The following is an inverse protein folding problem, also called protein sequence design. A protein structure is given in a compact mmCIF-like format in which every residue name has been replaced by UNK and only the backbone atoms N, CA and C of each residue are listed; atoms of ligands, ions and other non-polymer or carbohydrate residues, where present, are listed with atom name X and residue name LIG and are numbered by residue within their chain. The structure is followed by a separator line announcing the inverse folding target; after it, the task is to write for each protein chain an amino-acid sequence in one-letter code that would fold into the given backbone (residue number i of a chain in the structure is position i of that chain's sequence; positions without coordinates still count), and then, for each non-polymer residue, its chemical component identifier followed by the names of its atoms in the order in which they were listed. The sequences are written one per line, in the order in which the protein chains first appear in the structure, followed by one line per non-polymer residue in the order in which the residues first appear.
data_IF_478331125613
#
_entry.id   IF_478331125613
#
_cell.length_a   1.000
_cell.length_b   1.000
_cell.length_c   1.000
_cell.angle_alpha   90.00
_cell.angle_beta   90.00
_cell.angle_gamma   90.00
#
_symmetry.space_group_name_H-M   'P 1'
#
loop_
_entity.id
_entity.type
_entity.pdbx_description
1 polymer ?
#
# COMPACT_ATOMS: atom_id res chain seq x y z
N UNK A 1 -12.56 -12.64 1.11
CA UNK A 1 -11.22 -13.07 0.14
C UNK A 1 -10.46 -11.23 -0.25
N UNK A 2 -9.26 -11.45 0.52
CA UNK A 2 -8.32 -10.59 0.76
C UNK A 2 -8.77 -9.37 -0.72
N UNK A 3 -8.83 -8.84 -1.44
CA UNK A 3 -8.67 -8.04 -2.34
C UNK A 3 -6.76 -7.48 -2.89
N UNK A 4 -6.32 -7.57 -4.08
CA UNK A 4 -5.17 -7.05 -4.01
C UNK A 4 -4.56 -5.73 -4.02
N UNK A 5 -5.56 -4.94 -3.35
CA UNK A 5 -5.36 -3.49 -2.73
C UNK A 5 -5.01 -3.65 -1.34
N UNK A 6 -6.08 -4.47 -1.00
CA UNK A 6 -6.01 -4.58 0.75
C UNK A 6 -5.38 -5.52 0.85
N UNK A 7 -4.18 -6.19 0.30
CA UNK A 7 -2.99 -6.99 0.49
C UNK A 7 -1.92 -6.04 0.80
N UNK A 8 -2.32 -4.78 0.78
CA UNK A 8 -1.25 -3.36 1.41
C UNK A 8 -1.32 -2.74 2.38
N UNK A 9 -2.56 -3.34 3.04
CA UNK A 9 -2.87 -2.01 4.44
C UNK A 9 -1.81 -2.94 5.42
N UNK A 10 -1.34 -4.59 5.45
CA UNK A 10 -0.63 -4.95 6.24
C UNK A 10 0.56 -4.71 6.53
N UNK A 11 0.88 -3.57 5.14
CA UNK A 11 2.64 -3.12 5.11
C UNK A 11 2.06 -1.88 5.50
N UNK A 12 0.94 -0.88 5.86
CA UNK A 12 0.83 0.58 6.49
C UNK A 12 0.90 0.35 7.81
N UNK A 13 0.11 -0.64 8.03
CA UNK A 13 0.14 -1.52 9.69
C UNK A 13 1.25 -1.84 10.33
N UNK A 14 2.01 -1.80 9.58
CA UNK A 14 3.61 -2.63 9.81
C UNK A 14 4.70 -1.31 9.92
N UNK A 15 4.34 -0.68 8.84
CA UNK A 15 5.04 1.14 9.02
C UNK A 15 4.35 1.90 10.73
N UNK A 16 2.78 1.93 10.84
CA UNK A 16 1.95 2.33 11.87
C UNK A 16 2.60 1.93 13.28
N UNK A 17 3.39 0.66 13.32
CA UNK A 17 3.91 0.49 14.53
C UNK A 17 5.31 1.01 15.21
N UNK A 18 5.71 1.99 14.38
CA UNK A 18 6.66 2.62 14.92
C UNK A 18 6.53 4.35 15.69
N UNK A 19 5.14 4.45 15.79
CA UNK A 19 4.74 5.41 16.47
C UNK A 19 4.40 6.60 16.06
N UNK A 20 3.52 6.71 14.76
CA UNK A 20 3.04 8.15 14.41
C UNK A 20 3.31 7.87 13.01
N UNK A 21 2.06 7.69 12.11
CA UNK A 21 1.69 7.75 10.77
C UNK A 21 0.27 8.50 10.81
N UNK A 22 1.00 9.71 9.88
CA UNK A 22 0.32 11.21 9.91
C UNK A 22 -1.07 11.11 8.51
N UNK A 23 -0.01 10.25 7.36
CA UNK A 23 -0.21 10.18 6.40
C UNK A 23 -0.08 8.74 5.82
N UNK A 24 -1.20 8.28 4.89
CA UNK A 24 -0.26 7.19 4.23
C UNK A 24 -1.52 7.08 2.62
N UNK A 25 -0.63 6.99 1.75
CA UNK A 25 -1.18 6.68 0.80
C UNK A 25 -1.11 5.22 -0.28
N UNK A 26 -1.94 4.39 -0.58
CA UNK A 26 -2.09 3.30 -1.62
C UNK A 26 -2.44 3.48 -2.54
N UNK A 27 -1.07 3.20 -4.02
CA UNK A 27 -1.28 3.67 -5.74
C UNK A 27 -1.12 2.36 -5.80
N UNK A 28 -2.20 1.87 -6.26
CA UNK A 28 -2.47 0.25 -6.72
C UNK A 28 -2.92 0.50 -8.33
N UNK A 29 -1.73 -0.54 -9.00
CA UNK A 29 -2.27 -0.46 -10.66
C UNK A 29 -2.32 -1.98 -10.85
N UNK A 30 -3.86 -2.01 -11.12
CA UNK A 30 -4.25 -3.27 -11.95
C UNK A 30 -4.09 -3.88 -13.21
N UNK A 31 -4.09 -4.85 -13.84
CA UNK A 31 -4.14 -4.98 -14.75
C UNK A 31 -5.71 -5.17 -15.63
N UNK A 32 -5.89 -4.21 -16.55
CA UNK A 32 -7.24 -4.23 -17.07
C UNK A 32 -7.78 -5.23 -17.26
N UNK A 33 -7.07 -6.23 -17.52
CA UNK A 33 -7.86 -7.60 -18.37
C UNK A 33 -8.31 -8.45 -17.01
N UNK A 34 -7.70 -8.21 -15.60
CA UNK A 34 -8.03 -8.70 -14.76
C UNK A 34 -9.47 -8.10 -13.54
N UNK A 35 -9.30 -6.67 -14.32
CA UNK A 35 -10.78 -5.57 -13.65
C UNK A 35 -12.37 -5.96 -14.54
N UNK A 36 -12.71 -7.44 -13.99
CA UNK A 36 -13.91 -7.44 -14.73
C UNK A 36 -14.77 -6.52 -14.29
N UNK A 37 -16.72 -6.93 -14.61
CA UNK A 37 -17.68 -5.80 -14.13
C UNK A 37 -18.06 -5.25 -13.17
N UNK A 38 -17.35 -6.22 -12.15
CA UNK A 38 -17.93 -5.83 -10.79
C UNK A 38 -16.45 -5.34 -9.44
N UNK A 39 -15.45 -5.25 -9.94
CA UNK A 39 -14.12 -4.13 -9.87
C UNK A 39 -14.64 -2.79 -10.52
N UNK A 40 -15.08 -2.58 -11.39
CA UNK A 40 -15.15 -1.46 -12.20
C UNK A 40 -16.33 -0.70 -11.83
N UNK A 41 -17.26 -1.54 -11.38
CA UNK A 41 -18.38 -0.93 -10.84
C UNK A 41 -18.75 -0.49 -9.54
N UNK A 42 -17.61 -1.39 -8.50
CA UNK A 42 -17.43 -1.51 -6.95
C UNK A 42 -16.30 -0.42 -7.06
N UNK A 43 -15.35 0.70 -7.33
CA UNK A 43 -14.22 1.03 -7.41
C UNK A 43 -14.39 1.86 -6.25
N UNK A 44 -15.46 2.81 -6.08
CA UNK A 44 -15.58 3.88 -5.13
C UNK A 44 -15.86 3.04 -3.83
N UNK A 45 -16.63 1.45 -3.50
CA UNK A 45 -16.35 1.17 -2.17
C UNK A 45 -15.19 1.06 -1.82
N UNK A 46 -14.23 0.46 -2.86
CA UNK A 46 -12.53 -0.62 -2.75
C UNK A 46 -11.87 0.38 -2.25
N UNK A 47 -12.10 1.69 -2.83
CA UNK A 47 -11.58 2.99 -2.15
C UNK A 47 -11.71 3.09 -1.02
N UNK A 48 -13.20 3.45 -0.73
CA UNK A 48 -13.79 3.75 0.51
C UNK A 48 -13.01 2.92 1.34
N UNK A 49 -13.58 1.63 1.03
CA UNK A 49 -12.97 0.26 2.19
C UNK A 49 -11.90 0.28 2.64
N UNK A 50 -10.64 0.38 1.53
CA UNK A 50 -9.36 0.17 2.33
C UNK A 50 -8.86 1.97 2.88
N UNK A 51 -9.26 2.61 2.44
CA UNK A 51 -9.00 3.96 3.28
C UNK A 51 -9.27 3.34 4.94
N UNK A 52 -10.46 3.11 5.34
CA UNK A 52 -10.90 2.88 6.31
C UNK A 52 -10.46 1.97 7.31
N UNK A 53 -9.81 0.91 6.49
CA UNK A 53 -8.70 -0.54 6.54
C UNK A 53 -7.54 0.25 7.17
N UNK A 54 -7.04 1.54 6.48
CA UNK A 54 -5.63 1.78 6.62
C UNK A 54 -5.64 3.13 7.89
N UNK A 55 -7.01 3.58 8.31
CA UNK A 55 -7.25 4.44 9.32
C UNK A 55 -7.42 3.95 10.54
N UNK A 56 -8.14 2.58 10.27
CA UNK A 56 -8.35 1.14 11.18
C UNK A 56 -6.99 0.95 11.82
N UNK A 57 -6.00 0.73 11.05
CA UNK A 57 -4.41 0.77 11.48
C UNK A 57 -3.81 1.60 12.23
N UNK A 58 -4.02 2.31 12.49
CA UNK A 58 -3.46 3.73 12.98
C UNK A 58 -3.15 4.80 12.44
N UNK A 59 -3.12 4.48 11.12
CA UNK A 59 -2.97 6.52 10.41
C UNK A 59 -3.91 7.51 10.44
N UNK A 60 -3.72 8.68 10.82
CA UNK A 60 -4.09 10.01 10.80
C UNK A 60 -5.36 9.88 9.60
N UNK A 61 -4.71 9.95 8.47
CA UNK A 61 -4.93 10.30 7.16
C UNK A 61 -4.59 8.92 6.18
N UNK A 62 -6.02 8.83 5.50
CA UNK A 62 -5.67 7.36 4.13
C UNK A 62 -5.86 7.96 2.83
N UNK A 63 -5.33 7.85 2.07
CA UNK A 63 -5.47 7.98 0.39
C UNK A 63 -5.27 6.62 -0.25
N UNK A 64 -6.11 6.31 -1.11
CA UNK A 64 -6.39 4.96 -2.00
C UNK A 64 -6.41 5.66 -3.10
N UNK A 65 -5.51 5.41 -4.13
CA UNK A 65 -5.56 5.34 -5.90
C UNK A 65 -5.75 4.00 -6.55
N UNK A 66 -6.32 3.90 -7.12
CA UNK A 66 -6.59 3.04 -8.18
C UNK A 66 -6.59 2.80 -9.31
N UNK A 67 -5.97 2.36 -10.03
CA UNK A 67 -5.46 2.50 -12.02
C UNK A 67 -5.42 1.25 -12.58
N UNK A 68 -6.54 1.64 -13.79
CA UNK A 68 -6.10 -0.02 -14.62
C UNK A 68 -4.98 0.15 -15.61
N UNK A 69 -4.15 -0.71 -15.67
CA UNK A 69 -2.93 -0.27 -16.54
C UNK A 69 -3.19 -1.84 -17.41
N UNK A 70 -2.70 -1.55 -18.97
CA UNK A 70 -2.19 -2.72 -19.67
C UNK A 70 -0.90 -3.97 -19.40
N UNK A 71 -0.40 -3.72 -17.88
CA UNK A 71 0.30 -4.22 -17.28
C UNK A 71 0.07 -5.60 -16.76
N UNK A 72 0.82 -6.98 -16.93
CA UNK A 72 0.05 -7.81 -16.98
C UNK A 72 0.20 -8.21 -15.12
N UNK A 73 0.79 -7.67 -14.32
CA UNK A 73 1.02 -8.23 -12.69
C UNK A 73 0.39 -6.53 -12.41
N UNK A 74 0.12 -6.92 -10.92
CA UNK A 74 -0.54 -5.72 -10.16
C UNK A 74 0.87 -5.37 -8.86
N UNK A 75 0.49 -4.17 -9.31
CA UNK A 75 1.64 -2.92 -8.44
C UNK A 75 0.80 -2.20 -7.66
N UNK A 76 1.21 -2.52 -6.34
CA UNK A 76 1.11 -1.35 -5.32
C UNK A 76 2.21 -0.90 -4.55
N UNK A 77 2.40 0.58 -4.57
CA UNK A 77 3.00 1.64 -4.46
C UNK A 77 2.60 2.09 -3.11
N UNK A 78 3.09 2.02 -1.43
CA UNK A 78 2.19 2.71 -0.13
C UNK A 78 3.61 3.68 0.15
N UNK A 79 3.12 4.91 0.26
CA UNK A 79 3.75 5.95 0.86
C UNK A 79 2.96 6.05 2.23
N UNK A 80 3.99 6.13 3.60
CA UNK A 80 3.59 6.67 4.67
C UNK A 80 4.73 7.59 5.09
N UNK A 81 3.80 8.55 5.85
CA UNK A 81 4.59 10.08 6.69
C UNK A 81 4.67 9.78 7.47
N UNK A 82 5.66 9.41 8.65
CA UNK A 82 6.12 9.13 9.83
C UNK A 82 6.73 10.54 10.50
N UNK A 83 5.75 11.41 11.57
CA UNK A 83 6.68 11.66 11.95
C UNK A 83 7.49 11.85 12.81
N UNK A 84 8.78 12.96 13.10
CA UNK A 84 10.00 12.49 13.56
C UNK A 84 10.90 11.30 12.87
N UNK A 85 12.43 11.73 13.69
CA UNK A 85 13.53 10.34 13.24
C UNK A 85 12.99 8.84 13.45
N UNK A 86 12.68 8.26 12.86
CA UNK A 86 12.46 6.97 13.10
C UNK A 86 13.75 5.61 12.52
N UNK A 87 13.81 4.94 13.70
CA UNK A 87 14.52 3.82 13.13
C UNK A 87 14.03 2.58 12.05
N UNK A 88 14.83 3.08 10.72
CA UNK A 88 14.95 2.60 9.22
C UNK A 88 14.67 1.02 9.46
N UNK A 89 15.86 0.48 10.16
CA UNK A 89 15.81 -1.07 10.54
C UNK A 89 14.47 -1.55 11.21
N UNK A 90 14.08 -0.77 12.39
CA UNK A 90 12.71 -1.38 12.65
C UNK A 90 11.87 -1.13 11.98
N UNK A 91 11.55 -0.67 11.01
CA UNK A 91 10.46 -0.16 10.26
C UNK A 91 11.12 -1.19 8.84
N UNK A 92 11.78 -1.62 8.43
CA UNK A 92 11.77 -2.33 7.28
C UNK A 92 11.57 -3.78 7.57
N UNK A 93 12.16 -4.11 8.96
CA UNK A 93 12.36 -5.52 9.24
C UNK A 93 10.71 -5.70 9.95
N UNK A 94 10.05 -5.11 10.40
CA UNK A 94 8.58 -4.99 10.25
C UNK A 94 7.68 -5.25 9.14
N UNK A 95 8.09 -4.59 8.04
CA UNK A 95 7.48 -4.17 6.41
C UNK A 95 7.73 -5.57 5.98
N UNK A 96 9.19 -6.12 6.03
CA UNK A 96 9.22 -7.67 5.60
C UNK A 96 8.40 -9.06 6.38
N UNK A 97 8.34 -8.58 8.02
CA UNK A 97 7.40 -9.78 8.22
C UNK A 97 6.00 -9.96 7.84
N UNK A 98 5.44 -8.56 7.97
CA UNK A 98 3.82 -7.95 6.95
C UNK A 98 3.99 -8.69 5.75
N UNK A 99 5.55 -8.51 4.39
CA UNK A 99 5.63 -9.32 3.58
C UNK A 99 4.99 -10.52 3.45
N UNK A 100 5.81 -11.45 4.30
CA UNK A 100 6.05 -12.76 5.01
C UNK A 100 4.80 -13.28 4.93
N UNK A 101 4.08 -12.53 5.96
CA UNK A 101 2.41 -12.90 6.28
C UNK A 101 1.69 -12.89 5.52
N UNK A 102 1.50 -11.83 4.51
CA UNK A 102 1.00 -11.92 3.16
C UNK A 102 1.29 -12.51 1.86
N UNK A 103 2.21 -12.63 1.97
CA UNK A 103 2.70 -14.04 1.30
C UNK A 103 2.39 -15.38 1.06
N UNK A 104 2.14 -15.82 2.45
CA UNK A 104 1.43 -17.22 2.81
C UNK A 104 0.05 -16.91 2.54
N UNK A 105 -0.59 -15.71 1.83
CA UNK A 105 -1.86 -16.06 1.90
C UNK A 105 -1.81 -15.46 0.50
N UNK A 106 -1.51 -14.53 -0.23
CA UNK A 106 -1.42 -14.53 -1.51
C UNK A 106 0.02 -14.59 -2.57
N UNK A 107 -0.11 -15.56 -2.84
CA UNK A 107 0.61 -16.44 -3.75
C UNK A 107 1.40 -15.04 -4.64
N UNK A 108 2.62 -15.15 -4.94
CA UNK A 108 3.51 -14.24 -5.89
C UNK A 108 3.73 -12.46 -4.93
N UNK A 109 2.70 -12.46 -4.06
CA UNK A 109 2.71 -11.05 -3.34
C UNK A 109 4.71 -11.16 -2.80
N UNK A 110 5.19 -9.88 -3.27
CA UNK A 110 6.73 -9.59 -2.29
C UNK A 110 6.91 -8.19 -2.64
N UNK A 111 7.71 -8.16 -2.27
CA UNK A 111 8.84 -6.58 -2.51
C UNK A 111 9.34 -6.50 -3.82
N UNK A 112 9.26 -5.60 -4.59
CA UNK A 112 9.98 -5.29 -5.51
C UNK A 112 11.61 -4.78 -5.49
N UNK A 113 11.46 -3.67 -4.62
CA UNK A 113 12.59 -3.25 -4.08
C UNK A 113 12.41 -3.33 -2.60
N UNK A 114 14.06 -3.14 -2.29
CA UNK A 114 14.29 -2.66 -0.90
C UNK A 114 13.07 -0.99 -0.79
N UNK A 115 12.90 -1.30 0.72
CA UNK A 115 11.68 -0.21 1.44
C UNK A 115 13.34 0.95 1.10
N UNK A 116 12.46 2.12 0.85
CA UNK A 116 13.14 3.57 0.71
C UNK A 116 12.81 4.47 1.97
N UNK A 117 13.44 5.12 2.04
CA UNK A 117 13.28 6.33 3.29
C UNK A 117 13.82 7.38 2.72
N UNK A 118 13.29 8.90 2.81
CA UNK A 118 13.28 9.55 2.56
C UNK A 118 13.01 10.99 3.36
N UNK A 119 14.07 11.71 3.66
CA UNK A 119 13.63 12.98 4.64
C UNK A 119 12.99 13.92 4.27
N UNK A 120 11.80 14.50 5.02
CA UNK A 120 11.00 15.08 3.87
C UNK A 120 11.02 16.22 4.70
N UNK A 121 10.41 17.54 3.92
CA UNK A 121 10.18 18.76 4.83
C UNK A 121 10.33 20.52 4.31
N UNK A 122 9.81 21.19 5.02
CA UNK A 122 8.39 21.37 5.35
C UNK A 122 7.53 20.70 3.82
N UNK A 123 6.91 19.70 4.14
CA UNK A 123 5.60 19.44 2.82
C UNK A 123 4.19 20.16 3.71
N UNK A 124 3.59 20.73 2.82
CA UNK A 124 2.14 21.21 3.29
C UNK A 124 1.07 20.39 2.65
N UNK A 125 -0.07 19.57 3.53
CA UNK A 125 -1.19 19.01 2.25
C UNK A 125 -2.35 19.59 2.90
N UNK A 126 -2.69 20.05 1.90
CA UNK A 126 -4.24 20.82 2.11
C UNK A 126 -5.12 19.82 2.62
N UNK A 127 -5.64 20.59 3.36
CA UNK A 127 -6.83 20.14 4.57
C UNK A 127 -6.08 18.94 5.57
N UNK A 128 -5.15 19.09 6.01
CA UNK A 128 -4.21 18.05 6.72
C UNK A 128 -3.50 18.84 7.75
N UNK A 129 -2.39 19.52 7.06
CA UNK A 129 -1.69 20.34 8.18
C UNK A 129 -0.06 20.13 7.04
N UNK A 130 0.90 21.11 7.54
CA UNK A 130 2.13 21.02 7.38
C UNK A 130 2.88 20.12 8.05
N UNK A 131 4.29 19.23 7.17
CA UNK A 131 4.58 17.80 7.83
C UNK A 131 6.34 17.90 7.61
N UNK A 132 6.78 17.30 8.21
CA UNK A 132 8.32 16.84 8.49
C UNK A 132 8.87 15.57 8.96
N UNK A 133 9.32 15.26 8.75
CA UNK A 133 9.86 13.64 9.42
C UNK A 133 10.19 12.81 7.41
N UNK A 134 9.66 11.54 7.82
CA UNK A 134 10.41 10.70 6.85
C UNK A 134 9.39 9.97 6.19
N UNK A 135 9.17 10.07 4.52
CA UNK A 135 8.24 9.42 3.87
C UNK A 135 9.15 7.87 3.41
N UNK A 136 8.31 6.67 3.84
CA UNK A 136 9.01 5.56 3.96
C UNK A 136 7.67 5.59 2.64
N UNK A 137 8.64 4.45 1.52
CA UNK A 137 7.94 3.72 0.19
C UNK A 137 7.99 2.40 0.33
N UNK A 138 7.12 1.25 0.25
CA UNK A 138 7.31 -0.02 -0.10
C UNK A 138 6.55 -0.12 -1.17
N UNK A 139 7.48 -0.42 -2.63
CA UNK A 139 6.73 -1.08 -3.52
C UNK A 139 6.71 -2.81 -3.63
N UNK A 140 5.39 -3.38 -3.60
CA UNK A 140 4.59 -4.53 -3.52
C UNK A 140 4.44 -4.92 -5.18
N UNK A 141 4.79 -6.36 -5.30
CA UNK A 141 4.13 -6.60 -6.53
C UNK A 141 3.34 -8.14 -5.95
N UNK A 142 2.45 -8.04 -6.95
CA UNK A 142 1.66 -9.66 -6.99
C UNK A 142 2.09 -10.02 -8.34
N UNK A 143 2.57 -11.32 -8.67
CA UNK A 143 3.12 -11.60 -9.88
C UNK A 143 1.92 -12.62 -10.01
N UNK A 144 0.85 -12.62 -10.77
CA UNK A 144 -0.13 -13.03 -11.34
C UNK A 144 0.84 -14.74 -12.08
N UNK A 145 0.63 -15.90 -11.47
CA UNK A 145 0.94 -17.35 -12.02
C UNK A 145 -0.47 -17.13 -12.88
N UNK A 146 0.01 -17.26 -14.47
CA UNK A 146 -1.04 -17.40 -15.39
C UNK A 146 -1.55 -19.22 -15.21
N UNK A 147 -2.79 -18.89 -14.58
CA UNK A 147 -3.73 -19.81 -14.35
C UNK A 147 -4.61 -19.23 -15.88
N UNK A 148 -4.71 -20.38 -17.01
CA UNK A 148 -5.19 -19.70 -18.35
C UNK A 148 -6.05 -18.89 -18.14
N UNK A 149 -6.50 -17.95 -19.21
CA UNK A 149 -7.82 -17.67 -19.60
C UNK A 149 -8.21 -18.30 -20.61
N UNK A 150 -9.42 -19.13 -20.74
CA UNK A 150 -10.32 -19.42 -21.48
C UNK A 150 -10.32 -18.73 -22.44
N UNK A 151 -9.79 -18.71 -23.88
CA UNK A 151 -10.22 -17.54 -25.39
C UNK A 151 -11.74 -17.98 -25.50
#
# INVERSE_FOLDING_TARGET
MITTIEAAVPIVAAVAKSGGVTYAEIVSSIPAQSAGPDIRAGVDDLIETTCAAVQAAGVRQAKVISLLSPAPAVRNTVYCLVDSTTDHGTIERDIHAAVAHVSAQVPGFRLKQAVQFESIGPIHIPGIGTFTGTKVTALVEITTESVGLPT
#
